data_IF_568733815857
#
_entry.id   IF_568733815857
#
_cell.length_a   1.000
_cell.length_b   1.000
_cell.length_c   1.000
_cell.angle_alpha   90.00
_cell.angle_beta   90.00
_cell.angle_gamma   90.00
#
_symmetry.space_group_name_H-M   'P 1'
#
loop_
_entity.id
_entity.type
_entity.pdbx_description
1 polymer ?
#
# COMPACT_ATOMS: atom_id res chain seq x y z
N UNK A 1 -3.06 -17.78 -4.91
CA UNK A 1 -3.27 -17.41 -5.90
C UNK A 1 -4.56 -16.27 -5.18
N UNK A 2 -5.39 -16.06 -4.09
CA UNK A 2 -6.13 -15.70 -3.20
C UNK A 2 -5.58 -14.47 -2.55
N UNK A 3 -3.88 -14.45 -2.30
CA UNK A 3 -3.32 -13.61 -1.81
C UNK A 3 -2.78 -12.66 -2.77
N UNK A 4 -2.58 -12.68 -3.85
CA UNK A 4 -2.52 -11.73 -5.05
C UNK A 4 -3.54 -10.92 -5.80
N UNK A 5 -4.49 -11.47 -5.88
CA UNK A 5 -5.86 -10.94 -6.36
C UNK A 5 -6.54 -9.92 -4.76
N UNK A 6 -6.05 -10.23 -3.36
CA UNK A 6 -6.49 -9.27 -2.76
C UNK A 6 -5.28 -8.13 -2.59
N UNK A 7 -3.95 -8.62 -2.32
CA UNK A 7 -3.18 -7.29 -3.05
C UNK A 7 -3.16 -6.18 -3.98
N UNK A 8 -3.81 -7.16 -5.08
CA UNK A 8 -3.55 -6.10 -6.26
C UNK A 8 -5.15 -5.42 -6.66
N UNK A 9 -6.49 -6.19 -5.79
CA UNK A 9 -7.43 -5.10 -5.78
C UNK A 9 -7.46 -4.24 -4.36
N UNK A 10 -6.67 -4.40 -3.53
CA UNK A 10 -6.19 -3.02 -2.79
C UNK A 10 -5.31 -2.20 -2.94
N UNK A 11 -4.60 -2.94 -4.11
CA UNK A 11 -3.88 -1.77 -4.97
C UNK A 11 -4.27 -1.03 -5.63
N UNK A 12 -5.32 -1.80 -6.45
CA UNK A 12 -6.31 -0.72 -7.62
C UNK A 12 -7.00 0.29 -6.73
N UNK A 13 -7.36 -0.38 -5.86
CA UNK A 13 -8.28 1.04 -4.47
C UNK A 13 -7.79 2.00 -4.36
N UNK A 14 -6.48 1.49 -3.52
CA UNK A 14 -5.43 2.73 -3.32
C UNK A 14 -5.14 3.78 -4.41
N UNK A 15 -4.64 3.45 -5.62
CA UNK A 15 -4.82 4.27 -6.63
C UNK A 15 -5.89 5.34 -7.16
N UNK A 16 -7.28 4.28 -7.20
CA UNK A 16 -8.18 4.84 -7.26
C UNK A 16 -8.53 6.18 -5.93
N UNK A 17 -8.27 6.18 -4.92
CA UNK A 17 -8.08 7.10 -3.83
C UNK A 17 -6.91 7.86 -3.51
N UNK A 18 -5.78 7.66 -3.79
CA UNK A 18 -4.75 8.49 -4.08
C UNK A 18 -5.12 10.19 -4.30
N UNK A 19 -5.50 10.64 -5.65
CA UNK A 19 -6.16 11.62 -5.95
C UNK A 19 -6.73 12.17 -5.11
N UNK A 20 -7.59 11.94 -4.29
CA UNK A 20 -8.75 12.45 -3.30
C UNK A 20 -7.99 12.63 -1.86
N UNK A 21 -7.01 11.63 -1.57
CA UNK A 21 -6.21 11.93 -0.53
C UNK A 21 -5.37 13.41 -0.62
N UNK A 22 -4.08 12.63 -1.70
CA UNK A 22 -3.24 13.74 -2.36
C UNK A 22 -3.95 15.27 -2.32
N UNK A 23 -5.19 15.41 -3.36
CA UNK A 23 -5.58 17.02 -3.10
C UNK A 23 -6.23 17.28 -1.44
N UNK A 24 -6.65 16.86 -1.03
CA UNK A 24 -7.01 17.23 0.10
C UNK A 24 -5.70 17.57 1.13
N UNK A 25 -4.65 16.36 1.07
CA UNK A 25 -3.35 16.81 1.92
C UNK A 25 -2.38 17.83 1.44
N UNK A 26 -3.17 17.92 0.22
CA UNK A 26 -2.24 19.48 -0.60
C UNK A 26 -3.04 20.87 -0.17
N UNK A 27 -4.05 20.85 -0.27
CA UNK A 27 -4.98 21.85 0.38
C UNK A 27 -4.85 22.40 1.50
N UNK A 28 -4.72 20.97 2.77
CA UNK A 28 -4.17 21.20 3.94
C UNK A 28 -2.82 22.02 4.22
N UNK A 29 -1.66 21.80 3.39
CA UNK A 29 -0.81 22.36 3.46
C UNK A 29 -0.25 23.56 3.05
N UNK A 30 -0.88 23.49 1.55
CA UNK A 30 -0.48 24.68 0.46
C UNK A 30 -1.69 25.20 -0.21
N UNK A 31 -1.93 26.47 0.37
CA UNK A 31 -3.40 26.93 -0.92
C UNK A 31 -3.22 26.69 -1.95
N UNK A 32 -2.20 26.69 -3.13
CA UNK A 32 -2.47 26.22 -4.24
C UNK A 32 -1.92 24.79 -5.03
N UNK A 33 -3.13 24.90 -5.76
CA UNK A 33 -2.81 23.39 -6.29
C UNK A 33 -2.35 23.60 -7.80
N UNK A 34 -1.51 22.92 -8.59
CA UNK A 34 -0.98 23.61 -9.83
C UNK A 34 -1.48 22.44 -10.84
N UNK A 35 -1.60 22.44 -12.20
CA UNK A 35 -2.04 21.15 -12.96
C UNK A 35 -0.56 20.29 -13.06
N UNK A 36 0.54 21.16 -13.18
CA UNK A 36 1.63 20.05 -13.07
C UNK A 36 1.68 19.06 -11.88
N UNK A 37 1.10 19.49 -10.68
CA UNK A 37 1.03 18.49 -9.52
C UNK A 37 0.16 17.56 -9.85
N UNK A 38 -0.82 17.85 -10.86
CA UNK A 38 -1.99 16.52 -11.44
C UNK A 38 -1.36 15.53 -12.13
N UNK A 39 -0.43 16.06 -13.24
CA UNK A 39 0.14 15.58 -14.03
C UNK A 39 1.53 14.72 -13.63
N UNK A 40 2.19 15.42 -12.41
CA UNK A 40 3.35 14.21 -11.89
C UNK A 40 2.63 13.09 -11.42
N UNK A 41 1.61 13.75 -10.61
CA UNK A 41 0.51 12.54 -9.50
C UNK A 41 0.50 11.40 -10.61
N UNK A 42 -0.45 11.77 -11.58
CA UNK A 42 -1.01 10.79 -12.40
C UNK A 42 0.10 9.93 -12.98
N UNK A 43 1.46 10.54 -13.63
CA UNK A 43 2.38 9.46 -14.42
C UNK A 43 3.51 8.60 -13.42
N UNK A 44 3.68 9.29 -12.60
CA UNK A 44 4.97 9.47 -11.08
C UNK A 44 4.00 7.63 -10.55
N UNK A 45 3.01 7.63 -9.92
CA UNK A 45 2.24 7.54 -9.37
C UNK A 45 2.08 5.82 -10.13
N UNK A 46 1.60 5.74 -11.41
CA UNK A 46 1.67 4.30 -12.34
C UNK A 46 3.26 3.51 -12.26
N UNK A 47 4.58 4.63 -12.52
CA UNK A 47 5.27 3.85 -12.75
C UNK A 47 5.83 3.25 -11.63
N UNK A 48 6.01 3.89 -10.68
CA UNK A 48 6.25 3.98 -8.93
C UNK A 48 5.60 3.05 -8.53
N UNK A 49 4.70 2.27 -8.97
CA UNK A 49 3.92 1.95 -7.68
C UNK A 49 3.39 0.24 -8.08
N UNK A 50 3.88 0.02 -9.10
CA UNK A 50 4.22 -1.45 -9.60
C UNK A 50 5.18 -2.47 -8.75
N UNK A 51 6.26 -1.22 -8.77
CA UNK A 51 7.25 -2.32 -7.42
C UNK A 51 6.12 -2.56 -5.99
N UNK A 52 5.62 -1.43 -5.41
CA UNK A 52 5.05 -1.30 -4.59
C UNK A 52 3.92 -3.03 -4.12
N UNK A 53 3.28 -2.87 -5.40
CA UNK A 53 2.87 -3.96 -5.48
C UNK A 53 2.96 -4.99 -5.15
N UNK A 54 4.66 -5.52 -6.23
CA UNK A 54 5.17 -6.76 -5.69
C UNK A 54 5.51 -7.04 -4.37
N UNK A 55 6.19 -5.80 -3.98
CA UNK A 55 6.64 -5.63 -2.36
C UNK A 55 5.36 -6.00 -1.11
N UNK A 56 4.10 -5.62 -1.93
CA UNK A 56 3.30 -5.98 -0.50
C UNK A 56 2.64 -7.09 -0.82
N UNK A 57 3.06 -7.74 -2.19
CA UNK A 57 2.17 -9.19 -2.23
C UNK A 57 3.10 -10.17 -1.50
N UNK A 58 4.66 -9.98 -1.53
CA UNK A 58 5.74 -10.29 -0.70
C UNK A 58 5.59 -10.44 0.25
N UNK A 59 4.99 -9.61 1.21
CA UNK A 59 5.05 -9.43 2.56
C UNK A 59 3.80 -10.02 2.78
N UNK A 60 2.70 -9.96 2.24
CA UNK A 60 1.50 -10.24 3.23
C UNK A 60 1.53 -12.00 2.39
N UNK A 61 2.31 -12.47 1.55
CA UNK A 61 2.88 -13.88 1.62
C UNK A 61 3.67 -14.63 2.67
N UNK A 62 4.72 -13.98 3.09
CA UNK A 62 5.05 -13.85 4.21
C UNK A 62 4.03 -14.05 5.62
N UNK A 63 3.49 -12.39 5.97
CA UNK A 63 2.33 -13.13 6.85
C UNK A 63 1.69 -13.86 7.42
N UNK A 64 0.91 -14.66 5.93
CA UNK A 64 0.19 -15.76 6.41
C UNK A 64 1.22 -16.97 7.29
N UNK A 65 2.52 -17.18 7.46
CA UNK A 65 3.03 -17.64 8.53
C UNK A 65 3.36 -17.93 10.06
N UNK A 66 3.04 -16.59 10.39
CA UNK A 66 3.53 -15.92 11.68
C UNK A 66 2.15 -15.82 12.82
N UNK A 67 1.26 -15.97 12.54
CA UNK A 67 -0.14 -15.43 13.45
C UNK A 67 -1.51 -15.64 13.74
N UNK A 68 -1.91 -16.49 14.40
CA UNK A 68 -3.50 -17.00 14.05
C UNK A 68 -4.28 -16.11 14.20
N UNK A 69 -3.88 -14.81 14.69
CA UNK A 69 -5.04 -13.83 15.10
C UNK A 69 -5.26 -12.80 13.66
N UNK A 70 -6.74 -12.63 13.47
CA UNK A 70 -6.63 -11.74 12.46
C UNK A 70 -6.44 -10.56 12.07
N UNK A 71 -6.85 -9.91 13.78
CA UNK A 71 -6.49 -8.68 14.04
C UNK A 71 -4.78 -8.17 13.76
N UNK A 72 -4.35 -8.93 14.48
CA UNK A 72 -2.72 -8.47 14.49
C UNK A 72 -2.21 -8.63 13.02
N UNK A 73 -2.49 -9.35 11.92
CA UNK A 73 -2.24 -9.67 10.96
C UNK A 73 -2.69 -8.70 9.80
N UNK A 74 -4.04 -7.70 10.26
CA UNK A 74 -3.98 -6.47 9.44
C UNK A 74 -3.77 -5.10 9.92
N UNK A 75 -3.16 -5.36 11.36
CA UNK A 75 -2.08 -4.57 12.09
C UNK A 75 -1.09 -4.44 11.23
N UNK A 76 -0.44 -5.83 11.00
CA UNK A 76 1.07 -5.81 10.62
C UNK A 76 0.98 -5.49 8.68
N UNK A 77 -0.16 -5.75 8.57
CA UNK A 77 -0.36 -5.44 7.29
C UNK A 77 -0.46 -3.81 6.93
N UNK A 78 -0.82 -2.87 7.52
CA UNK A 78 -1.23 -1.69 7.63
C UNK A 78 0.76 -1.01 7.67
N UNK A 79 1.35 -1.71 8.23
CA UNK A 79 2.56 -1.80 9.06
C UNK A 79 3.42 -2.01 7.44
N UNK A 80 3.30 -3.01 7.21
CA UNK A 80 4.09 -3.79 6.01
C UNK A 80 3.96 -3.19 4.34
N UNK A 81 2.56 -2.25 4.56
CA UNK A 81 2.59 -1.68 3.13
C UNK A 81 2.95 -0.12 3.29
N UNK A 82 2.98 0.68 4.54
CA UNK A 82 4.02 1.72 4.99
C UNK A 82 5.27 1.62 4.32
N UNK A 83 5.89 0.43 4.84
CA UNK A 83 7.27 -0.17 5.01
C UNK A 83 7.49 -0.39 3.89
N UNK A 84 6.78 -0.94 2.86
CA UNK A 84 7.09 -1.27 1.04
C UNK A 84 6.67 -0.03 0.55
N UNK A 85 5.93 1.12 0.57
CA UNK A 85 6.14 2.67 -0.16
C UNK A 85 7.36 2.88 0.26
N UNK A 86 7.76 3.66 1.96
CA UNK A 86 8.65 3.93 2.07
C UNK A 86 10.01 3.20 1.23
N UNK A 87 10.63 1.66 1.56
CA UNK A 87 11.43 1.25 0.48
C UNK A 87 11.58 1.41 -1.10
N UNK A 88 10.29 1.87 -1.30
CA UNK A 88 10.21 1.97 -2.69
C UNK A 88 10.18 3.64 -3.44
N UNK A 89 10.21 4.48 -2.55
CA UNK A 89 10.68 5.40 -2.88
C UNK A 89 12.52 5.78 -2.96
N UNK A 90 12.51 5.25 -1.65
CA UNK A 90 14.04 4.85 -1.10
C UNK A 90 15.09 4.55 -2.13
N UNK A 91 14.47 3.20 -2.70
CA UNK A 91 15.21 2.62 -3.89
C UNK A 91 15.08 3.45 -5.25
N UNK A 92 13.84 4.51 -5.69
CA UNK A 92 13.89 4.84 -6.53
C UNK A 92 14.68 6.87 -6.49
N UNK A 93 15.14 6.77 -5.07
CA UNK A 93 16.12 8.21 -5.08
C UNK A 93 17.35 7.54 -5.30
N UNK A 94 17.62 6.26 -5.20
CA UNK A 94 19.38 5.69 -5.50
C UNK A 94 19.34 5.38 -6.39
N UNK A 95 18.47 4.79 -7.27
CA UNK A 95 18.86 4.60 -8.48
C UNK A 95 18.55 5.88 -9.79
N UNK A 96 17.71 7.05 -9.00
CA UNK A 96 17.60 8.20 -10.43
C UNK A 96 18.94 9.36 -9.55
N UNK A 97 19.40 8.95 -8.80
CA UNK A 97 20.51 9.89 -8.06
C UNK A 97 20.40 10.88 -7.22
N UNK A 98 19.34 10.97 -6.57
CA UNK A 98 18.19 12.39 -6.08
C UNK A 98 18.32 12.43 -4.86
N UNK A 99 19.32 12.10 -4.22
CA UNK A 99 18.67 11.83 -2.60
C UNK A 99 18.84 13.29 -1.97
N UNK A 100 19.32 14.37 -2.49
CA UNK A 100 18.79 15.72 -2.01
C UNK A 100 17.30 15.85 -1.59
N UNK A 101 16.43 15.88 -2.76
CA UNK A 101 15.15 15.50 -2.90
C UNK A 101 14.07 14.49 -2.00
N UNK A 102 14.72 14.55 -1.70
CA UNK A 102 14.02 13.57 -0.17
C UNK A 102 12.67 14.41 0.69
N UNK A 103 13.20 15.59 1.01
CA UNK A 103 12.62 16.65 1.48
C UNK A 103 10.67 16.26 0.56
N UNK A 104 11.00 16.85 -0.41
CA UNK A 104 10.27 17.18 -1.72
C UNK A 104 8.74 15.73 -1.62
N UNK A 105 10.08 14.47 -1.30
CA UNK A 105 9.42 13.26 -1.94
C UNK A 105 8.14 12.84 -0.70
N UNK A 106 8.43 13.67 1.12
CA UNK A 106 7.53 13.39 1.91
C UNK A 106 5.96 13.87 1.31
N UNK A 107 5.87 15.27 0.53
CA UNK A 107 4.71 15.39 0.41
C UNK A 107 3.75 14.40 -0.89
N UNK A 108 4.49 13.35 -1.49
CA UNK A 108 4.00 12.49 -2.09
C UNK A 108 4.01 11.32 -1.22
N UNK A 109 4.79 10.77 -0.17
CA UNK A 109 4.63 9.50 0.75
C UNK A 109 3.49 9.08 1.22
N UNK A 110 2.98 10.05 2.08
CA UNK A 110 2.00 10.46 3.24
C UNK A 110 0.25 10.33 2.39
N UNK A 111 0.15 11.35 1.47
CA UNK A 111 -0.83 10.57 0.95
C UNK A 111 -1.03 9.32 0.42
N UNK A 112 -0.02 8.22 0.18
CA UNK A 112 0.49 7.02 -0.86
C UNK A 112 -0.52 6.11 0.12
N UNK A 113 0.33 6.33 1.93
CA UNK A 113 0.20 5.81 2.60
C UNK A 113 -1.45 5.84 3.50
N UNK A 114 -1.84 6.85 3.36
CA UNK A 114 -3.41 6.98 3.80
C UNK A 114 -3.87 6.33 2.90
N UNK A 115 -4.15 6.89 1.55
CA UNK A 115 -4.73 6.27 0.39
C UNK A 115 -4.72 4.33 0.64
N UNK A 116 -3.72 4.20 0.99
CA UNK A 116 -3.27 2.32 0.84
C UNK A 116 -3.64 1.64 2.12
N UNK A 117 -4.36 2.57 3.46
CA UNK A 117 -4.65 2.23 4.86
C UNK A 117 -6.15 2.28 4.75
N UNK A 118 -6.31 3.25 3.89
CA UNK A 118 -7.99 3.15 3.33
C UNK A 118 -8.68 2.61 2.51
N UNK A 119 -7.71 2.11 1.83
CA UNK A 119 -7.79 0.93 0.69
C UNK A 119 -8.08 -0.52 1.52
N UNK A 120 -6.96 -1.11 2.95
CA UNK A 120 -7.19 -1.86 3.30
C UNK A 120 -8.36 -2.08 4.45
N UNK A 121 -8.24 -0.80 4.78
CA UNK A 121 -9.70 -0.47 6.24
C UNK A 121 -10.96 -1.03 5.27
N UNK A 122 -11.08 -0.82 4.14
CA UNK A 122 -12.34 -0.81 3.39
C UNK A 122 -12.43 -2.29 3.00
N UNK A 123 -11.45 -2.75 2.81
CA UNK A 123 -11.27 -4.15 2.84
C UNK A 123 -10.74 -5.36 4.02
N UNK A 124 -11.46 -5.01 5.42
CA UNK A 124 -11.24 -5.54 6.02
C UNK A 124 -12.04 -6.81 6.06
N UNK A 125 -13.23 -7.09 5.67
CA UNK A 125 -13.83 -8.02 5.85
C UNK A 125 -13.43 -9.70 5.07
N UNK A 126 -12.69 -8.96 3.79
CA UNK A 126 -12.27 -9.52 2.61
C UNK A 126 -10.45 -10.68 3.58
N UNK A 127 -10.28 -9.05 3.70
CA UNK A 127 -8.63 -9.61 4.64
C UNK A 127 -8.93 -10.83 5.72
N UNK A 128 -10.47 -10.84 6.88
CA UNK A 128 -10.96 -11.72 7.77
C UNK A 128 -11.04 -13.04 6.68
N UNK A 129 -11.64 -12.81 5.54
CA UNK A 129 -12.12 -14.09 5.00
C UNK A 129 -10.87 -15.11 4.24
N UNK A 130 -9.76 -13.90 3.74
CA UNK A 130 -8.60 -15.00 3.53
C UNK A 130 -8.15 -15.53 4.38
N UNK A 131 -7.65 -15.01 5.69
CA UNK A 131 -7.23 -15.78 6.64
C UNK A 131 -7.69 -16.77 7.41
N UNK A 132 -9.59 -16.63 7.62
CA UNK A 132 -9.95 -17.61 8.49
C UNK A 132 -10.19 -18.80 7.00
N UNK A 133 -10.41 -18.87 6.13
CA UNK A 133 -10.31 -19.79 5.40
C UNK A 133 -9.34 -20.63 5.75
N UNK A 134 -8.26 -20.53 5.61
CA UNK A 134 -7.16 -20.97 5.56
C UNK A 134 -6.94 -21.83 7.14
N UNK A 135 -7.37 -21.59 7.79
CA UNK A 135 -7.41 -22.23 9.44
C UNK A 135 -8.11 -23.20 9.49
N UNK A 136 -9.09 -23.35 8.87
CA UNK A 136 -9.97 -24.46 8.79
C UNK A 136 -9.94 -25.22 7.23
N UNK A 137 -9.12 -25.40 6.59
CA UNK A 137 -8.68 -26.41 5.38
C UNK A 137 -6.75 -27.23 6.19
N UNK A 138 -6.58 -26.69 7.23
CA UNK A 138 -5.32 -26.82 7.93
C UNK A 138 -5.90 -28.02 8.80
N UNK A 139 -6.69 -27.80 9.04
CA UNK A 139 -7.54 -28.65 10.69
C UNK A 139 -7.95 -29.84 10.17
N UNK A 140 -8.54 -30.03 8.89
CA UNK A 140 -8.80 -30.56 8.07
C UNK A 140 -8.11 -31.96 7.20
N UNK A 141 -6.65 -31.42 7.74
CA UNK A 141 -5.77 -32.33 7.09
C UNK A 141 -4.77 -33.17 7.69
N UNK A 142 -4.82 -33.14 8.63
CA UNK A 142 -4.49 -33.08 10.26
C UNK A 142 -5.29 -34.48 10.72
N UNK A 143 -6.65 -34.94 10.47
CA UNK A 143 -7.41 -35.95 10.53
C UNK A 143 -7.33 -37.02 9.59
#
# INVERSE_FOLDING_TARGET
MNTFKHVLNTWLLSHLLHPFVFLFFKNWISSYITWDDVVILAVVSIIISIPALLLGWFFLSFLNFNSDIPFVKQGLWLFLTALAIILNLLIILIIVGAPEEISEGFIFLIPAIVSSWIAILIRTQQFQYLFTSKSTDNENSLV
#
